data_IF_554385281080
#
_entry.id   IF_554385281080
#
_cell.length_a   1.000
_cell.length_b   1.000
_cell.length_c   1.000
_cell.angle_alpha   90.00
_cell.angle_beta   90.00
_cell.angle_gamma   90.00
#
_symmetry.space_group_name_H-M   'P 1'
#
loop_
_entity.id
_entity.type
_entity.pdbx_description
1 polymer ?
#
# COMPACT_ATOMS: atom_id res chain seq x y z
N UNK A 1 12.90 28.59 -1.84
CA UNK A 1 11.93 29.28 -1.73
C UNK A 1 10.78 28.37 -1.13
N UNK A 2 10.09 28.87 0.23
CA UNK A 2 8.93 27.96 0.78
C UNK A 2 7.98 28.39 0.08
N UNK A 3 7.35 26.62 -0.79
CA UNK A 3 6.38 26.65 -1.07
C UNK A 3 5.12 26.64 0.09
N UNK A 4 4.54 27.37 0.70
CA UNK A 4 3.20 27.23 1.50
C UNK A 4 2.09 26.25 0.80
N UNK A 5 1.90 25.12 1.10
CA UNK A 5 0.41 24.42 0.72
C UNK A 5 -0.03 24.62 2.16
N UNK A 6 -1.24 24.48 2.40
CA UNK A 6 -2.24 24.43 3.18
C UNK A 6 -2.32 23.27 3.97
N UNK A 7 -0.84 22.53 3.79
CA UNK A 7 -0.78 20.87 3.81
C UNK A 7 0.32 20.84 5.07
N UNK A 8 1.03 21.81 5.53
CA UNK A 8 2.24 21.45 6.18
C UNK A 8 3.61 21.33 5.35
N UNK A 9 4.53 21.69 6.04
CA UNK A 9 6.00 21.62 5.47
C UNK A 9 6.69 19.87 5.92
N UNK A 10 6.91 19.45 4.83
CA UNK A 10 8.21 18.34 5.05
C UNK A 10 9.72 19.16 5.19
N UNK A 11 10.06 18.37 5.86
CA UNK A 11 11.70 18.69 6.53
C UNK A 11 12.57 18.34 5.26
N UNK A 12 12.96 19.22 4.26
CA UNK A 12 13.81 18.29 3.59
C UNK A 12 14.88 17.81 4.42
N UNK A 13 15.52 16.81 4.12
CA UNK A 13 16.44 15.99 5.14
C UNK A 13 16.54 16.36 6.56
N UNK A 14 16.09 15.70 7.22
CA UNK A 14 16.33 15.27 8.82
C UNK A 14 16.94 13.82 8.41
N UNK A 15 18.13 14.16 9.39
CA UNK A 15 18.94 12.44 9.79
C UNK A 15 18.37 11.47 10.47
N UNK A 16 17.62 10.21 9.66
CA UNK A 16 17.47 9.05 9.99
C UNK A 16 16.60 9.17 11.60
N UNK A 17 16.22 10.20 11.91
CA UNK A 17 15.38 10.14 12.93
C UNK A 17 13.95 9.71 12.56
N UNK A 18 13.44 8.50 12.03
CA UNK A 18 11.98 8.38 11.65
C UNK A 18 10.74 8.54 12.78
N UNK A 19 10.42 9.49 12.70
CA UNK A 19 9.54 10.20 13.68
C UNK A 19 8.19 10.62 13.34
N UNK A 20 6.92 9.86 13.83
CA UNK A 20 5.99 10.23 13.18
C UNK A 20 5.68 11.79 13.90
N UNK A 21 4.96 12.88 12.86
CA UNK A 21 4.89 14.31 13.31
C UNK A 21 3.74 14.58 14.44
N UNK A 22 3.89 15.29 15.21
CA UNK A 22 2.75 15.25 16.14
C UNK A 22 1.54 16.15 15.96
N UNK A 23 0.18 15.55 16.64
CA UNK A 23 -0.69 16.51 15.87
C UNK A 23 -0.28 17.66 16.11
N UNK A 24 -1.32 18.38 15.29
CA UNK A 24 -1.38 19.92 15.40
C UNK A 24 0.03 20.58 15.49
N UNK A 25 1.34 19.99 15.01
CA UNK A 25 2.34 20.64 14.84
C UNK A 25 2.40 21.24 13.56
N UNK A 26 1.66 21.22 12.42
CA UNK A 26 1.76 22.09 11.49
C UNK A 26 2.71 21.21 10.43
N UNK A 27 3.29 20.33 10.73
CA UNK A 27 3.84 19.40 10.06
C UNK A 27 3.36 18.31 9.87
N UNK A 28 3.60 17.55 8.41
CA UNK A 28 3.25 16.27 8.22
C UNK A 28 4.12 15.07 8.20
N UNK A 29 3.81 13.63 8.02
CA UNK A 29 4.46 12.60 8.39
C UNK A 29 5.19 11.85 7.22
N UNK A 30 6.24 11.59 6.86
CA UNK A 30 7.10 11.47 5.75
C UNK A 30 6.29 9.48 6.09
N UNK A 31 6.40 9.21 4.09
CA UNK A 31 6.19 7.92 3.85
C UNK A 31 7.09 6.68 4.36
N UNK A 32 8.42 6.67 4.93
CA UNK A 32 9.38 6.13 5.46
C UNK A 32 9.17 5.96 6.85
N UNK A 33 8.58 7.18 7.58
CA UNK A 33 8.24 6.84 9.17
C UNK A 33 6.72 6.34 9.01
N UNK A 34 5.92 6.48 8.34
CA UNK A 34 5.09 5.78 8.51
C UNK A 34 4.66 4.07 8.28
N UNK A 35 5.73 3.71 7.19
CA UNK A 35 5.63 2.44 6.70
C UNK A 35 7.11 1.72 7.67
N UNK A 36 7.48 2.12 8.42
CA UNK A 36 8.59 1.71 9.38
C UNK A 36 7.18 1.77 10.94
N UNK A 37 6.46 2.66 11.20
CA UNK A 37 5.73 2.53 12.18
C UNK A 37 4.61 1.50 12.19
N UNK A 38 3.57 1.42 11.17
CA UNK A 38 2.86 0.62 10.50
C UNK A 38 3.25 -1.20 10.72
N UNK A 39 4.22 -0.88 10.17
CA UNK A 39 5.00 -2.61 10.09
C UNK A 39 5.76 -3.12 11.52
N UNK A 40 5.83 -2.44 12.25
CA UNK A 40 5.95 -2.64 13.66
C UNK A 40 4.97 -3.13 14.46
N UNK A 41 5.21 -4.45 14.41
CA UNK A 41 4.24 -5.38 15.13
C UNK A 41 2.96 -6.33 13.87
N UNK A 42 3.24 -5.99 12.85
CA UNK A 42 2.30 -6.25 12.02
C UNK A 42 2.44 -7.24 11.77
N UNK A 43 1.45 -8.64 12.06
CA UNK A 43 1.78 -10.23 11.83
C UNK A 43 1.05 -10.27 10.42
N UNK A 44 1.93 -10.57 9.13
CA UNK A 44 1.59 -11.08 8.20
C UNK A 44 1.05 -11.98 7.65
N UNK A 45 0.69 -13.36 8.40
CA UNK A 45 -0.06 -14.08 8.52
C UNK A 45 -1.18 -13.89 8.92
N UNK A 46 -1.62 -12.66 9.65
CA UNK A 46 -3.17 -12.99 9.86
C UNK A 46 -3.62 -12.51 8.80
N UNK A 47 -4.84 -12.95 8.87
CA UNK A 47 -6.07 -12.53 7.89
C UNK A 47 -6.45 -11.14 8.36
N UNK A 48 -6.22 -10.27 7.57
CA UNK A 48 -7.46 -8.68 7.80
C UNK A 48 -8.47 -8.85 8.51
N UNK A 49 -9.24 -8.46 9.56
CA UNK A 49 -10.43 -7.86 10.05
C UNK A 49 -10.71 -9.05 11.33
N UNK A 50 -9.73 -9.74 11.33
CA UNK A 50 -10.20 -10.72 12.14
C UNK A 50 -10.84 -12.37 11.70
N UNK A 51 -10.40 -12.37 10.63
CA UNK A 51 -10.51 -13.91 9.90
C UNK A 51 -11.41 -14.25 8.95
N UNK A 52 -11.79 -12.54 8.13
CA UNK A 52 -12.38 -12.91 7.11
C UNK A 52 -12.03 -11.24 6.11
N UNK A 53 -11.80 -11.95 5.25
CA UNK A 53 -11.37 -10.86 3.87
C UNK A 53 -12.09 -10.90 2.82
N UNK A 54 -12.64 -9.75 2.00
CA UNK A 54 -13.23 -9.82 1.14
C UNK A 54 -12.18 -9.53 -0.30
N UNK A 55 -11.64 -10.28 -0.93
CA UNK A 55 -10.64 -10.52 -2.44
C UNK A 55 -11.39 -9.94 -3.42
N UNK A 56 -11.13 -9.10 -4.44
CA UNK A 56 -11.50 -8.45 -5.69
C UNK A 56 -10.43 -9.08 -6.63
N UNK A 57 -10.70 -9.99 -7.31
CA UNK A 57 -9.92 -10.71 -8.22
C UNK A 57 -9.77 -10.20 -10.14
N UNK A 58 -8.97 -9.31 -10.57
CA UNK A 58 -9.04 -8.97 -11.98
C UNK A 58 -8.22 -9.90 -12.59
N UNK A 59 -8.70 -10.44 -13.95
CA UNK A 59 -7.77 -11.47 -14.93
C UNK A 59 -8.16 -10.61 -16.13
N UNK A 60 -6.35 -10.25 -16.63
CA UNK A 60 -6.51 -9.84 -17.76
C UNK A 60 -5.52 -10.77 -18.43
N UNK A 61 -6.14 -11.38 -19.70
CA UNK A 61 -5.46 -12.17 -20.75
C UNK A 61 -4.63 -11.66 -21.53
N UNK A 62 -3.73 -11.48 -21.57
CA UNK A 62 -2.28 -11.04 -22.82
C UNK A 62 -2.67 -11.64 -23.61
N UNK A 63 -2.49 -13.10 -24.08
CA UNK A 63 -1.99 -13.88 -25.33
C UNK A 63 -2.33 -15.42 -24.48
N UNK A 64 -3.04 -16.45 -25.58
CA UNK A 64 -3.08 -17.43 -25.41
C UNK A 64 -2.22 -18.09 -26.58
N UNK A 65 -1.38 -18.59 -25.59
CA UNK A 65 0.20 -19.27 -26.50
C UNK A 65 0.03 -20.23 -27.01
N UNK A 66 -0.87 -21.25 -26.79
CA UNK A 66 -1.48 -22.79 -27.07
C UNK A 66 -2.40 -23.12 -27.04
N UNK A 67 -3.21 -23.66 -27.92
CA UNK A 67 -4.32 -24.67 -27.64
C UNK A 67 -4.14 -26.33 -28.51
N UNK A 68 -4.48 -27.08 -27.43
CA UNK A 68 -4.12 -28.47 -27.76
C UNK A 68 -5.85 -29.00 -27.87
N UNK A 69 -5.81 -29.32 -29.29
CA UNK A 69 -7.10 -29.67 -29.58
C UNK A 69 -7.37 -31.16 -28.77
N UNK A 70 -6.70 -31.92 -29.10
CA UNK A 70 -6.93 -33.25 -28.82
C UNK A 70 -7.27 -33.59 -27.29
N UNK A 71 -6.61 -32.83 -26.15
CA UNK A 71 -6.66 -33.13 -24.90
C UNK A 71 -8.00 -31.86 -24.40
N UNK A 72 -7.98 -30.76 -25.18
CA UNK A 72 -9.29 -29.55 -24.73
C UNK A 72 -8.33 -28.93 -23.88
N UNK A 73 -7.16 -28.42 -23.96
CA UNK A 73 -5.92 -27.60 -23.27
C UNK A 73 -5.60 -26.60 -23.72
N UNK A 74 -5.23 -25.27 -22.87
CA UNK A 74 -4.66 -23.98 -23.16
C UNK A 74 -3.87 -23.80 -22.49
N UNK A 75 -3.10 -22.98 -23.17
CA UNK A 75 -1.91 -22.19 -22.07
C UNK A 75 -2.07 -21.10 -22.25
N UNK A 76 -1.84 -19.73 -20.95
CA UNK A 76 -2.25 -18.59 -21.29
C UNK A 76 -1.34 -17.71 -20.41
N UNK A 77 -0.94 -16.39 -21.00
CA UNK A 77 -0.38 -15.56 -20.35
C UNK A 77 -1.28 -14.41 -19.90
N UNK A 78 -1.06 -14.62 -18.24
CA UNK A 78 -2.50 -13.67 -17.78
C UNK A 78 -1.60 -12.76 -16.85
N UNK A 79 -2.43 -11.31 -16.43
CA UNK A 79 -1.75 -10.38 -15.46
C UNK A 79 -3.23 -11.07 -14.39
N UNK A 80 -2.84 -11.72 -13.46
CA UNK A 80 -3.66 -11.46 -12.10
C UNK A 80 -3.65 -10.41 -11.21
N UNK A 81 -4.40 -9.65 -10.74
CA UNK A 81 -4.42 -8.56 -9.96
C UNK A 81 -5.34 -8.94 -8.66
N UNK A 82 -4.90 -8.32 -7.65
CA UNK A 82 -5.90 -8.94 -6.24
C UNK A 82 -6.07 -7.81 -5.74
N UNK A 83 -6.76 -7.55 -5.00
CA UNK A 83 -7.29 -6.30 -3.98
C UNK A 83 -7.67 -6.67 -2.60
N UNK A 84 -7.01 -6.50 -1.72
CA UNK A 84 -8.51 -6.31 -0.67
C UNK A 84 -7.98 -5.53 0.28
N UNK A 85 -8.65 -5.30 1.18
CA UNK A 85 -8.31 -3.91 2.85
C UNK A 85 -7.98 -4.61 3.55
N UNK A 86 -6.88 -3.84 4.34
CA UNK A 86 -6.30 -4.18 5.72
C UNK A 86 -6.50 -3.13 6.17
N UNK A 87 -7.56 -3.25 7.63
CA UNK A 87 -7.54 -2.19 8.64
C UNK A 87 -6.32 -1.52 9.17
N UNK A 88 -5.71 -2.59 9.49
CA UNK A 88 -4.65 -2.48 10.95
C UNK A 88 -3.43 -2.16 9.68
N UNK A 89 -3.52 -1.66 8.36
CA UNK A 89 -2.67 -0.97 7.58
C UNK A 89 -3.20 0.53 7.22
N UNK A 90 -3.79 0.74 7.64
CA UNK A 90 -4.49 2.22 7.80
C UNK A 90 -3.70 3.74 8.17
N UNK A 91 -3.60 4.32 7.55
CA UNK A 91 -2.22 5.41 7.51
C UNK A 91 -2.63 6.65 7.62
N UNK A 92 -3.90 6.88 7.21
CA UNK A 92 -4.68 8.43 7.31
C UNK A 92 -4.72 9.21 8.93
N UNK A 93 -4.54 8.19 9.58
CA UNK A 93 -4.85 9.34 11.16
C UNK A 93 -2.70 9.34 11.40
N UNK A 94 -2.01 8.86 10.98
CA UNK A 94 -0.56 9.36 10.70
C UNK A 94 -0.29 10.46 9.74
N UNK A 95 -1.19 11.51 9.48
CA UNK A 95 -0.84 12.90 8.92
C UNK A 95 -0.33 12.64 8.02
N UNK A 96 -0.12 11.81 6.83
CA UNK A 96 0.72 11.91 5.63
C UNK A 96 0.93 12.94 4.70
N UNK A 97 2.18 13.41 4.33
CA UNK A 97 2.52 14.61 3.81
C UNK A 97 1.47 13.85 2.15
N UNK A 98 1.21 14.98 1.61
CA UNK A 98 0.42 14.71 0.58
C UNK A 98 1.31 15.65 -0.95
N UNK A 99 2.20 14.75 -1.70
CA UNK A 99 2.49 14.92 -2.69
C UNK A 99 1.91 15.78 -3.90
#
# INVERSE_FOLDING_TARGET
>A
MLHSSAYGSCPYDSPHNLTIAPFGSGMCTGDDAIIEHILNGYNKLELPGGGHVRVSVEIWVQEVSKIIEITSEFELDIYVTERWTDPALAYAHLNPCKR
#
